data_IF_922197861697
#
_entry.id   IF_922197861697
#
_cell.length_a   1.000
_cell.length_b   1.000
_cell.length_c   1.000
_cell.angle_alpha   90.00
_cell.angle_beta   90.00
_cell.angle_gamma   90.00
#
_symmetry.space_group_name_H-M   'P 1'
#
loop_
_entity.id
_entity.type
_entity.pdbx_description
1 polymer ?
#
# COMPACT_ATOMS: atom_id res chain seq x y z
N UNK A 1 10.88 -7.98 -6.22
CA UNK A 1 11.47 -7.28 -5.95
C UNK A 1 11.01 -6.09 -5.58
N UNK A 2 11.35 -5.10 -5.00
CA UNK A 2 10.57 -4.02 -4.47
C UNK A 2 11.71 -2.77 -4.31
N UNK A 3 11.49 -1.39 -4.04
CA UNK A 3 12.09 -0.49 -4.12
C UNK A 3 12.91 0.01 -5.28
N UNK A 4 13.83 0.94 -5.03
CA UNK A 4 14.44 1.10 -6.19
C UNK A 4 14.97 0.64 -7.42
N UNK A 5 15.27 -0.53 -6.96
CA UNK A 5 15.87 -1.81 -7.61
C UNK A 5 15.08 -2.15 -9.22
N UNK A 6 13.99 -1.57 -9.23
CA UNK A 6 12.76 -1.65 -10.33
C UNK A 6 13.08 -1.00 -11.28
N UNK A 7 13.76 0.27 -11.37
CA UNK A 7 14.45 0.78 -12.36
C UNK A 7 15.43 0.88 -13.46
N UNK A 8 15.43 0.44 -14.26
CA UNK A 8 16.27 0.06 -15.57
C UNK A 8 16.82 0.76 -16.56
N UNK A 9 18.01 1.56 -16.19
CA UNK A 9 18.13 3.29 -17.02
C UNK A 9 18.56 3.19 -18.48
N UNK A 10 18.15 1.63 -18.82
CA UNK A 10 18.61 0.61 -20.17
C UNK A 10 16.57 0.84 -21.08
N UNK A 11 15.88 0.98 -20.50
CA UNK A 11 14.45 1.02 -20.59
C UNK A 11 13.74 2.77 -20.25
N UNK A 12 12.18 2.68 -21.23
CA UNK A 12 12.19 3.95 -20.99
C UNK A 12 11.28 3.73 -19.84
N UNK A 13 11.90 4.41 -18.58
CA UNK A 13 10.87 4.13 -17.38
C UNK A 13 9.60 5.22 -16.92
N UNK A 14 8.81 4.42 -16.58
CA UNK A 14 7.26 5.50 -16.96
C UNK A 14 7.00 5.45 -14.70
N UNK A 15 6.79 6.05 -14.42
CA UNK A 15 6.53 6.18 -13.23
C UNK A 15 4.92 6.14 -13.03
N UNK A 16 4.29 5.54 -12.46
CA UNK A 16 2.71 4.95 -12.36
C UNK A 16 2.38 5.61 -10.60
N UNK A 17 1.22 6.57 -10.47
CA UNK A 17 1.11 7.10 -9.30
C UNK A 17 -0.11 6.96 -9.22
N UNK A 18 -1.02 6.82 -8.38
CA UNK A 18 -2.51 7.25 -8.18
C UNK A 18 -3.62 5.53 -7.24
N UNK A 19 -4.62 5.30 -7.66
CA UNK A 19 -5.14 4.12 -7.38
C UNK A 19 -5.23 2.87 -8.52
N UNK A 20 -6.10 3.41 -9.48
CA UNK A 20 -6.21 2.42 -10.70
C UNK A 20 -7.40 3.29 -11.84
N UNK A 21 -6.90 3.67 -13.00
CA UNK A 21 -7.78 3.86 -14.05
C UNK A 21 -7.94 3.50 -15.48
N UNK A 22 -8.91 3.24 -16.24
CA UNK A 22 -9.12 2.35 -17.17
C UNK A 22 -8.52 3.14 -18.55
N UNK A 23 -8.21 4.28 -18.30
CA UNK A 23 -6.84 4.38 -19.74
C UNK A 23 -5.95 4.30 -19.40
N UNK A 24 -5.20 3.84 -18.60
CA UNK A 24 -3.86 3.36 -17.85
C UNK A 24 -3.97 1.81 -18.05
N UNK A 25 -4.51 0.65 -17.60
CA UNK A 25 -4.91 -0.53 -18.19
C UNK A 25 -5.02 -0.35 -19.44
N UNK A 26 -5.43 0.60 -20.62
CA UNK A 26 -4.99 0.56 -21.93
C UNK A 26 -4.11 0.82 -22.41
N UNK A 27 -2.79 1.60 -21.18
CA UNK A 27 -2.05 1.68 -22.03
C UNK A 27 -1.06 0.62 -21.58
N UNK A 28 -1.00 -0.22 -20.12
CA UNK A 28 -0.54 -1.16 -20.28
C UNK A 28 -0.48 -2.02 -20.88
N UNK A 29 -1.57 -2.42 -21.35
CA UNK A 29 -1.56 -3.59 -22.56
C UNK A 29 -0.63 -3.03 -23.97
N UNK A 30 -0.59 -2.17 -24.43
CA UNK A 30 -0.48 -1.16 -25.30
C UNK A 30 0.97 -1.40 -25.36
N UNK A 31 1.80 -1.03 -24.01
CA UNK A 31 3.43 -1.17 -23.81
C UNK A 31 3.76 -2.47 -24.09
N UNK A 32 3.02 -3.95 -24.15
CA UNK A 32 3.52 -4.96 -24.61
C UNK A 32 3.41 -5.37 -25.90
N UNK A 33 2.87 -4.73 -26.99
CA UNK A 33 2.27 -4.79 -28.66
C UNK A 33 4.00 -4.50 -29.05
N UNK A 34 4.25 -5.28 -29.97
CA UNK A 34 5.56 -5.40 -31.01
C UNK A 34 5.73 -4.41 -31.32
N UNK A 35 4.45 -3.52 -32.22
CA UNK A 35 4.60 -2.24 -32.63
C UNK A 35 5.12 -0.69 -31.95
N UNK A 36 5.16 -1.35 -30.42
CA UNK A 36 5.58 -0.28 -29.42
C UNK A 36 6.79 -0.56 -29.11
N UNK A 37 6.69 -1.74 -28.82
CA UNK A 37 8.11 -2.28 -28.33
C UNK A 37 9.33 -1.55 -29.16
N UNK A 38 8.88 -1.80 -30.67
CA UNK A 38 9.94 -1.56 -31.92
C UNK A 38 10.14 -0.01 -32.09
N UNK A 39 8.79 0.85 -31.56
CA UNK A 39 9.10 2.12 -31.49
C UNK A 39 10.25 2.96 -30.45
N UNK A 40 9.97 1.78 -28.91
CA UNK A 40 11.55 2.39 -28.40
C UNK A 40 12.75 2.39 -28.61
N UNK A 41 12.64 0.71 -28.99
CA UNK A 41 13.52 0.18 -29.81
C UNK A 41 14.54 1.26 -30.74
N UNK A 42 14.29 1.93 -31.29
CA UNK A 42 13.84 3.05 -32.84
C UNK A 42 14.64 4.37 -32.06
N UNK A 43 14.71 4.58 -30.69
CA UNK A 43 14.96 5.91 -29.81
C UNK A 43 16.23 5.24 -28.99
N UNK A 44 16.52 3.66 -29.20
CA UNK A 44 17.78 3.25 -28.12
C UNK A 44 17.36 2.63 -26.55
N UNK A 45 16.11 2.58 -26.76
CA UNK A 45 15.76 1.76 -25.61
C UNK A 45 15.52 0.46 -25.53
N UNK A 46 15.50 -0.51 -24.51
CA UNK A 46 15.35 -2.10 -25.09
C UNK A 46 13.76 -2.16 -24.69
N UNK A 47 12.83 -1.21 -24.43
CA UNK A 47 11.23 -0.98 -24.40
C UNK A 47 10.87 -0.56 -23.33
N UNK A 48 10.11 -0.73 -22.39
CA UNK A 48 9.08 0.31 -21.51
C UNK A 48 9.23 -0.47 -19.91
N UNK A 49 9.62 0.18 -18.86
CA UNK A 49 9.20 -0.03 -17.26
C UNK A 49 8.46 0.54 -16.83
N UNK A 50 7.48 0.32 -16.01
CA UNK A 50 6.31 0.28 -15.07
C UNK A 50 6.78 0.66 -14.00
N UNK A 51 7.51 1.49 -13.33
CA UNK A 51 7.80 1.88 -12.14
C UNK A 51 6.38 1.87 -10.91
N UNK A 52 6.31 1.29 -10.00
CA UNK A 52 5.00 1.33 -9.30
C UNK A 52 4.90 2.16 -8.25
N UNK A 53 4.17 3.09 -8.12
CA UNK A 53 4.19 3.73 -6.47
C UNK A 53 2.69 4.09 -6.13
N UNK A 54 2.27 3.94 -5.13
CA UNK A 54 1.27 3.68 -4.32
C UNK A 54 0.37 2.98 -4.71
N UNK A 55 -0.71 3.12 -4.64
CA UNK A 55 -1.79 2.19 -4.78
C UNK A 55 -1.95 1.22 -6.15
N UNK A 56 -1.62 1.99 -7.33
CA UNK A 56 -1.81 1.80 -8.31
C UNK A 56 -0.80 0.85 -9.03
N UNK A 57 0.90 0.98 -7.89
CA UNK A 57 1.74 0.26 -8.07
C UNK A 57 1.48 -1.13 -7.35
N UNK A 58 0.73 -0.74 -6.29
CA UNK A 58 0.65 -2.17 -5.36
C UNK A 58 -0.54 -3.64 -6.35
N UNK A 59 -1.08 -2.65 -7.16
CA UNK A 59 -2.39 -3.40 -7.76
C UNK A 59 -2.07 -4.32 -8.97
N UNK A 60 -0.73 -3.90 -9.59
CA UNK A 60 0.29 -4.65 -10.48
C UNK A 60 0.71 -5.67 -9.82
N UNK A 61 1.35 -5.19 -8.65
CA UNK A 61 1.90 -6.72 -7.88
C UNK A 61 0.98 -7.70 -7.40
N UNK A 62 -0.63 -7.62 -7.21
CA UNK A 62 -1.47 -8.59 -7.30
C UNK A 62 -1.79 -9.44 -8.63
N UNK A 63 -1.62 -8.73 -9.85
CA UNK A 63 -1.40 -9.17 -11.23
C UNK A 63 -0.27 -9.01 -12.15
N UNK A 64 0.78 -9.18 -11.24
CA UNK A 64 2.27 -9.20 -11.56
C UNK A 64 2.18 -10.51 -12.94
N UNK A 65 2.13 -11.44 -12.66
CA UNK A 65 1.98 -12.76 -13.54
C UNK A 65 1.49 -12.23 -15.15
N UNK A 66 0.64 -11.22 -15.48
CA UNK A 66 0.39 -11.07 -16.87
C UNK A 66 1.20 -9.66 -17.21
N UNK A 67 1.89 -8.74 -16.64
CA UNK A 67 2.36 -7.36 -16.75
C UNK A 67 4.26 -7.41 -16.63
N UNK A 68 4.86 -9.04 -16.37
CA UNK A 68 6.44 -9.61 -15.98
C UNK A 68 7.08 -8.48 -16.67
N UNK A 69 7.20 -8.25 -17.98
CA UNK A 69 7.97 -7.95 -18.78
C UNK A 69 8.48 -6.46 -18.84
N UNK A 70 6.82 -5.41 -18.18
CA UNK A 70 7.37 -4.66 -18.26
C UNK A 70 7.00 -3.71 -16.81
N UNK A 71 6.62 -4.98 -15.99
CA UNK A 71 6.61 -4.25 -14.26
C UNK A 71 7.55 -5.45 -13.56
N UNK A 72 8.19 -5.28 -13.03
CA UNK A 72 9.42 -5.93 -11.95
C UNK A 72 9.01 -5.65 -10.42
N UNK A 73 8.25 -4.85 -10.13
CA UNK A 73 7.76 -4.68 -9.11
C UNK A 73 7.53 -2.90 -8.57
N UNK A 74 6.98 -3.14 -7.08
CA UNK A 74 6.74 -1.55 -6.69
C UNK A 74 7.88 -0.79 -6.05
N UNK A 75 8.36 0.73 -6.05
CA UNK A 75 9.29 1.15 -5.46
C UNK A 75 9.26 1.51 -4.48
N UNK A 76 7.80 1.86 -3.68
CA UNK A 76 7.42 2.49 -2.91
C UNK A 76 6.14 3.23 -2.83
N UNK A 77 5.48 3.86 -1.60
CA UNK A 77 4.77 4.73 -1.56
C UNK A 77 4.41 6.35 -1.50
N UNK A 78 3.46 6.93 -1.35
CA UNK A 78 3.48 8.29 -1.57
C UNK A 78 4.80 9.23 -1.77
N UNK A 79 5.18 9.15 -0.95
CA UNK A 79 6.38 9.79 -0.43
C UNK A 79 8.32 9.51 -1.29
N UNK A 80 7.73 7.94 -1.55
CA UNK A 80 9.18 7.86 -1.96
C UNK A 80 8.85 7.84 -3.44
N UNK A 81 7.68 8.23 -4.04
CA UNK A 81 7.69 8.32 -5.54
C UNK A 81 8.54 9.89 -5.64
N UNK A 82 8.63 10.46 -5.16
CA UNK A 82 9.78 11.66 -4.77
C UNK A 82 10.90 11.70 -4.84
N UNK A 83 11.40 10.35 -4.08
CA UNK A 83 12.75 9.81 -4.09
C UNK A 83 13.13 9.25 -5.52
N UNK A 84 12.14 8.36 -5.67
CA UNK A 84 11.96 7.93 -7.54
C UNK A 84 12.50 8.83 -9.00
N UNK A 85 11.54 9.81 -8.41
CA UNK A 85 11.82 10.62 -9.40
C UNK A 85 13.36 11.57 -9.28
N UNK A 86 13.59 11.50 -8.20
CA UNK A 86 14.94 12.40 -8.38
C UNK A 86 15.85 11.53 -8.85
N UNK A 87 16.11 10.27 -8.90
CA UNK A 87 16.91 9.27 -9.47
C UNK A 87 17.12 10.04 -10.61
N UNK A 88 16.64 10.64 -11.96
CA UNK A 88 17.10 10.90 -13.14
C UNK A 88 16.71 9.96 -14.12
N UNK A 89 16.60 8.69 -13.43
CA UNK A 89 15.85 7.54 -14.22
C UNK A 89 14.67 7.40 -15.10
N UNK A 90 14.14 8.21 -14.56
CA UNK A 90 12.18 8.23 -14.63
C UNK A 90 12.12 9.20 -15.98
N UNK A 91 11.69 8.97 -16.93
CA UNK A 91 10.99 9.47 -18.46
C UNK A 91 9.63 10.03 -18.16
N UNK A 92 8.25 9.50 -17.53
CA UNK A 92 7.22 10.10 -17.14
C UNK A 92 6.40 9.69 -16.33
N UNK A 93 5.76 10.43 -15.91
CA UNK A 93 4.95 10.01 -14.99
C UNK A 93 3.21 10.04 -15.29
N UNK A 94 2.68 8.79 -15.01
CA UNK A 94 1.42 8.64 -15.10
C UNK A 94 0.19 9.08 -13.70
N UNK A 95 -0.25 10.10 -13.58
CA UNK A 95 -0.94 9.93 -12.85
C UNK A 95 -2.35 10.20 -12.74
N UNK A 96 -3.09 9.69 -11.75
CA UNK A 96 -4.89 9.62 -12.08
C UNK A 96 -5.11 10.11 -10.41
N UNK A 97 -6.21 9.71 -10.29
CA UNK A 97 -7.41 10.35 -9.21
C UNK A 97 -6.22 10.91 -8.26
N UNK A 98 -5.63 10.39 -7.33
CA UNK A 98 -5.17 10.85 -6.05
C UNK A 98 -4.01 10.37 -6.10
N UNK A 99 -3.50 10.70 -4.35
CA UNK A 99 -2.16 10.23 -3.79
C UNK A 99 -1.00 10.61 -4.78
N UNK A 100 -0.61 11.64 -5.98
CA UNK A 100 0.10 12.35 -6.30
C UNK A 100 0.66 13.48 -5.50
N UNK A 101 1.64 13.59 -4.89
CA UNK A 101 1.80 14.75 -3.99
C UNK A 101 2.47 16.03 -4.90
N UNK A 102 1.79 16.86 -4.57
CA UNK A 102 2.51 17.95 -5.37
C UNK A 102 3.40 18.39 -5.12
N UNK A 103 4.49 17.77 -4.20
CA UNK A 103 6.16 17.83 -4.23
C UNK A 103 6.81 17.23 -6.02
N UNK A 104 6.25 16.68 -6.20
CA UNK A 104 7.11 16.18 -7.71
C UNK A 104 6.62 17.28 -8.74
N UNK A 105 5.63 18.04 -8.55
CA UNK A 105 6.09 19.13 -9.74
C UNK A 105 6.89 19.54 -10.31
N UNK A 106 7.78 19.86 -9.04
CA UNK A 106 9.14 20.71 -9.13
C UNK A 106 10.31 19.91 -9.36
N UNK A 107 10.23 18.60 -9.09
CA UNK A 107 11.03 17.55 -9.33
C UNK A 107 10.61 17.76 -11.13
N UNK A 108 9.74 17.23 -11.92
CA UNK A 108 9.45 17.04 -12.54
C UNK A 108 9.54 18.24 -14.03
N UNK A 109 10.20 19.34 -13.06
CA UNK A 109 10.35 20.51 -13.49
C UNK A 109 11.83 20.46 -14.10
N UNK A 110 12.74 20.47 -13.12
CA UNK A 110 14.09 20.33 -13.17
C UNK A 110 14.36 19.18 -13.62
N UNK A 111 14.28 18.15 -13.46
CA UNK A 111 14.60 16.80 -14.08
C UNK A 111 13.97 16.81 -15.76
N UNK A 112 13.15 17.45 -16.29
CA UNK A 112 12.20 17.57 -17.49
C UNK A 112 11.24 16.15 -17.40
N UNK A 113 10.97 15.88 -17.11
CA UNK A 113 9.78 14.40 -16.84
C UNK A 113 8.37 14.77 -17.43
N UNK A 114 8.40 14.76 -18.38
CA UNK A 114 6.58 14.31 -18.71
C UNK A 114 5.81 14.14 -17.77
N UNK A 115 5.08 14.58 -17.13
CA UNK A 115 3.43 14.55 -16.61
C UNK A 115 2.96 14.53 -17.47
N UNK A 116 1.87 13.34 -17.62
CA UNK A 116 0.84 13.17 -18.20
C UNK A 116 -0.43 12.92 -16.72
N UNK A 117 -1.56 13.62 -16.59
CA UNK A 117 -2.37 13.28 -16.05
C UNK A 117 -3.70 12.75 -16.57
N UNK A 118 -4.33 11.78 -15.77
CA UNK A 118 -5.42 10.65 -16.96
C UNK A 118 -6.60 11.43 -16.09
N UNK A 119 -6.66 11.99 -14.45
CA UNK A 119 -7.79 12.70 -14.13
C UNK A 119 -7.97 14.06 -13.15
N UNK A 120 -8.48 14.85 -13.60
CA UNK A 120 -8.72 16.53 -13.41
C UNK A 120 -7.89 16.44 -11.82
N UNK A 121 -8.34 15.96 -11.05
CA UNK A 121 -7.96 15.65 -9.50
C UNK A 121 -7.11 15.63 -9.53
N UNK A 122 -5.89 14.89 -9.66
CA UNK A 122 -4.64 14.86 -9.74
C UNK A 122 -3.65 16.40 -10.39
N UNK A 123 -4.74 16.79 -11.16
CA UNK A 123 -3.82 17.42 -12.33
C UNK A 123 -2.92 19.17 -11.73
N UNK A 124 -1.51 19.17 -11.71
CA UNK A 124 -1.08 19.95 -11.62
C UNK A 124 -0.93 20.76 -12.55
N UNK A 125 -0.17 22.35 -12.46
CA UNK A 125 -0.21 22.82 -13.07
C UNK A 125 0.63 23.04 -14.45
N UNK A 126 1.66 21.97 -14.28
CA UNK A 126 3.21 21.46 -15.64
C UNK A 126 2.50 19.91 -15.98
N UNK A 127 0.96 19.66 -15.02
CA UNK A 127 0.80 18.31 -15.83
C UNK A 127 0.18 18.84 -17.19
N UNK A 128 0.16 17.71 -18.22
CA UNK A 128 -0.65 17.64 -19.28
C UNK A 128 -2.14 17.14 -18.72
N UNK A 129 -2.85 17.48 -19.52
CA UNK A 129 -4.69 16.53 -18.71
C UNK A 129 -4.99 15.58 -19.87
N UNK A 130 -5.48 14.45 -20.16
CA UNK A 130 -5.94 13.73 -20.85
C UNK A 130 -6.80 13.18 -20.10
N UNK A 131 -8.05 13.34 -20.21
CA UNK A 131 -9.28 12.35 -19.96
C UNK A 131 -9.44 11.33 -20.30
N UNK A 132 -9.69 9.71 -19.98
CA UNK A 132 -10.68 8.40 -20.34
C UNK A 132 -11.67 9.14 -21.31
N UNK A 133 -11.96 8.57 -22.21
CA UNK A 133 -13.33 8.59 -22.92
C UNK A 133 -13.07 7.27 -23.62
N UNK A 134 -14.00 6.51 -23.76
CA UNK A 134 -14.05 5.10 -24.39
C UNK A 134 -14.16 5.20 -25.88
N UNK A 135 -14.49 6.30 -26.70
CA UNK A 135 -14.68 6.13 -28.18
C UNK A 135 -13.20 6.47 -28.22
N UNK A 136 -12.32 7.73 -27.80
CA UNK A 136 -10.72 7.97 -27.91
C UNK A 136 -9.84 7.05 -27.46
N UNK A 137 -10.23 6.21 -26.44
CA UNK A 137 -8.86 5.70 -25.87
C UNK A 137 -7.72 4.76 -26.16
N UNK A 138 -8.39 4.92 -27.76
CA UNK A 138 -7.22 4.40 -28.44
C UNK A 138 -5.99 5.36 -28.99
N UNK A 139 -6.56 6.38 -29.31
CA UNK A 139 -6.01 7.63 -29.62
C UNK A 139 -5.87 8.21 -29.29
N UNK A 140 -5.94 8.30 -27.46
CA UNK A 140 -5.30 8.96 -26.27
C UNK A 140 -4.27 8.24 -25.91
N UNK A 141 -4.42 6.98 -25.80
CA UNK A 141 -3.17 6.05 -25.22
C UNK A 141 -2.29 5.92 -26.15
N UNK A 142 -2.04 5.69 -27.53
CA UNK A 142 -1.18 6.00 -28.20
C UNK A 142 -0.71 7.02 -28.70
N UNK A 143 -0.99 8.36 -27.91
CA UNK A 143 -1.04 9.87 -28.37
C UNK A 143 0.07 9.78 -26.72
N UNK A 144 -0.29 8.89 -26.12
CA UNK A 144 0.48 9.47 -24.46
C UNK A 144 1.88 8.84 -24.60
N UNK A 145 1.51 7.47 -25.47
CA UNK A 145 2.97 6.47 -25.46
C UNK A 145 3.90 7.30 -26.16
N UNK A 146 3.20 8.18 -27.59
CA UNK A 146 4.61 8.91 -28.37
C UNK A 146 4.92 10.07 -27.57
N UNK A 147 3.76 10.08 -26.65
CA UNK A 147 4.42 11.63 -25.93
C UNK A 147 5.62 11.24 -24.92
N UNK A 148 5.63 9.90 -24.02
CA UNK A 148 6.76 8.97 -23.12
C UNK A 148 7.71 9.12 -23.93
N UNK A 149 7.82 8.92 -25.36
CA UNK A 149 8.58 7.92 -25.97
C UNK A 149 9.66 9.41 -26.67
N UNK A 150 8.66 10.48 -27.17
CA UNK A 150 9.48 11.91 -26.99
C UNK A 150 10.38 12.46 -25.80
N UNK A 151 9.53 12.35 -24.81
CA UNK A 151 9.93 12.79 -23.27
C UNK A 151 11.87 11.77 -23.22
N UNK A 152 11.64 10.34 -23.30
CA UNK A 152 12.71 10.06 -23.35
C UNK A 152 13.79 10.48 -24.13
N UNK A 153 13.63 10.68 -25.48
CA UNK A 153 14.47 11.32 -26.54
C UNK A 153 15.12 12.43 -26.10
N UNK A 154 14.06 13.53 -25.62
CA UNK A 154 14.70 14.68 -25.23
C UNK A 154 15.19 15.19 -23.79
N UNK A 155 15.19 13.68 -22.90
CA UNK A 155 15.96 13.88 -21.27
C UNK A 155 17.50 13.17 -21.58
N UNK A 156 17.61 12.51 -22.41
CA UNK A 156 18.76 11.35 -22.91
C UNK A 156 19.93 11.95 -23.04
N UNK A 157 20.70 11.99 -21.70
CA UNK A 157 22.12 12.82 -21.86
C UNK A 157 22.01 14.21 -21.44
N UNK A 158 21.02 14.59 -21.15
CA UNK A 158 20.83 15.43 -20.70
C UNK A 158 20.02 16.23 -19.21
N UNK A 159 19.76 14.92 -18.60
CA UNK A 159 19.70 15.38 -17.50
C UNK A 159 20.53 13.90 -16.50
N UNK A 160 21.29 14.72 -15.39
CA UNK A 160 21.75 13.47 -14.36
C UNK A 160 21.57 12.47 -14.07
N UNK A 161 21.80 11.05 -14.08
CA UNK A 161 21.41 9.78 -13.28
C UNK A 161 21.78 9.61 -12.21
N UNK A 162 21.07 9.09 -11.17
CA UNK A 162 22.11 8.98 -9.89
C UNK A 162 20.88 7.76 -9.37
N UNK A 163 21.41 6.33 -9.76
CA UNK A 163 20.53 4.97 -9.54
C UNK A 163 21.28 4.30 -7.89
N UNK A 164 20.58 4.67 -6.70
CA UNK A 164 20.38 3.93 -6.17
C UNK A 164 20.34 2.41 -6.00
N UNK A 165 21.27 1.75 -6.32
CA UNK A 165 22.00 0.30 -6.47
C UNK A 165 21.70 -0.41 -5.20
N UNK A 166 21.63 -0.05 -4.22
CA UNK A 166 21.69 -1.03 -3.14
C UNK A 166 20.14 -0.97 -2.30
N UNK A 167 19.16 -0.17 -2.90
CA UNK A 167 18.27 0.05 -1.60
C UNK A 167 17.24 -0.55 -2.26
N UNK A 168 16.34 -1.92 -1.19
CA UNK A 168 14.63 -1.96 -1.39
C UNK A 168 14.99 -3.28 -2.50
N UNK A 169 16.48 -3.92 -2.82
CA UNK A 169 16.33 -5.18 -3.26
C UNK A 169 15.76 -6.03 -2.23
N UNK A 170 14.50 -6.39 -2.38
CA UNK A 170 14.05 -7.37 -1.28
C UNK A 170 13.21 -8.01 -2.14
N UNK A 171 13.23 -9.63 -2.14
CA UNK A 171 12.16 -10.45 -2.82
C UNK A 171 10.91 -10.58 -1.26
N UNK A 172 10.03 -10.08 -1.65
CA UNK A 172 8.46 -9.69 -0.64
C UNK A 172 7.71 -10.82 -0.64
N UNK A 173 6.85 -11.38 -0.26
CA UNK A 173 5.61 -11.80 -0.33
C UNK A 173 4.68 -11.01 -0.50
N UNK A 174 3.88 -10.58 -1.29
CA UNK A 174 3.22 -9.30 -1.57
C UNK A 174 1.94 -10.25 -2.69
N UNK A 175 0.86 -9.81 -2.30
CA UNK A 175 -0.60 -9.82 -3.01
C UNK A 175 -1.51 -10.83 -2.42
N UNK A 176 -1.25 -10.83 -1.02
CA UNK A 176 -2.33 -12.03 -0.28
C UNK A 176 -3.75 -11.71 -0.53
N UNK A 177 -4.49 -12.07 -0.80
CA UNK A 177 -5.92 -11.79 -0.82
C UNK A 177 -6.71 -12.85 -0.12
N UNK A 178 -7.94 -12.51 0.32
CA UNK A 178 -8.73 -13.58 1.30
C UNK A 178 -9.01 -14.48 0.67
N UNK A 179 -8.78 -14.88 -0.95
CA UNK A 179 -9.47 -16.36 -1.43
C UNK A 179 -8.11 -16.93 -1.19
N UNK A 180 -6.81 -16.13 -1.38
CA UNK A 180 -5.52 -16.66 -1.93
C UNK A 180 -5.29 -17.54 -0.49
N UNK A 181 -5.20 -16.69 0.11
CA UNK A 181 -5.25 -17.13 2.13
C UNK A 181 -5.87 -18.31 2.52
N UNK A 182 -7.14 -17.94 2.20
CA UNK A 182 -8.02 -19.29 2.28
C UNK A 182 -7.85 -20.21 1.71
N UNK A 183 -7.31 -20.06 0.35
CA UNK A 183 -7.10 -21.77 -0.41
C UNK A 183 -5.88 -22.29 0.56
N UNK A 184 -4.60 -21.44 0.42
CA UNK A 184 -3.15 -21.50 1.54
C UNK A 184 -3.90 -22.61 2.37
N UNK A 185 -4.68 -22.04 3.28
CA UNK A 185 -5.21 -22.34 4.47
C UNK A 185 -6.32 -24.31 4.46
N UNK A 186 -5.90 -24.32 3.17
CA UNK A 186 -6.70 -26.00 2.87
C UNK A 186 -8.40 -25.24 2.82
N UNK A 187 -8.98 -23.77 2.74
CA UNK A 187 -10.17 -23.98 1.97
C UNK A 187 -10.91 -23.57 3.13
N UNK A 188 -10.91 -23.19 4.32
CA UNK A 188 -11.34 -22.68 5.63
C UNK A 188 -10.48 -21.74 6.63
N UNK A 189 -11.40 -20.55 7.34
CA UNK A 189 -10.07 -20.11 8.30
C UNK A 189 -9.86 -21.32 9.67
N UNK A 190 -10.82 -21.94 9.57
CA UNK A 190 -10.07 -22.87 10.35
C UNK A 190 -8.87 -22.62 11.12
N UNK A 191 -8.20 -23.31 11.02
CA UNK A 191 -6.44 -23.21 10.61
C UNK A 191 -6.07 -21.87 11.47
N UNK A 192 -6.01 -21.12 11.22
CA UNK A 192 -5.92 -19.50 11.81
C UNK A 192 -7.05 -19.39 13.17
N UNK A 193 -7.87 -19.58 13.04
CA UNK A 193 -8.44 -19.48 14.36
C UNK A 193 -8.20 -20.11 15.42
N UNK A 194 -7.54 -21.66 14.73
CA UNK A 194 -6.90 -22.59 16.26
C UNK A 194 -5.92 -22.10 16.46
N UNK A 195 -5.39 -21.33 15.46
CA UNK A 195 -3.66 -20.59 16.07
C UNK A 195 -4.06 -19.61 17.05
N UNK A 196 -5.24 -18.70 16.96
CA UNK A 196 -5.65 -17.74 17.36
C UNK A 196 -6.12 -18.58 18.96
N UNK A 197 -7.38 -19.20 18.70
CA UNK A 197 -7.40 -19.95 19.88
C UNK A 197 -6.09 -20.58 20.93
N UNK A 198 -5.50 -20.68 20.12
CA UNK A 198 -4.41 -21.60 20.93
C UNK A 198 -3.26 -20.90 21.94
N UNK A 199 -3.43 -19.65 21.37
CA UNK A 199 -2.30 -18.24 21.21
C UNK A 199 -1.22 -18.22 21.08
N UNK A 200 -1.05 -18.61 19.82
CA UNK A 200 0.14 -19.02 18.83
C UNK A 200 -0.11 -17.72 17.98
N UNK A 201 -1.12 -17.16 17.62
CA UNK A 201 -1.59 -16.14 17.11
C UNK A 201 -2.21 -15.16 18.55
N UNK A 202 -1.65 -14.29 19.42
CA UNK A 202 -2.17 -13.41 19.88
C UNK A 202 -3.99 -12.79 19.62
N UNK A 203 -3.58 -12.40 18.24
CA UNK A 203 -4.95 -11.57 17.38
C UNK A 203 -4.03 -10.92 16.25
N UNK A 204 -5.03 -10.48 15.39
CA UNK A 204 -4.89 -9.64 14.05
C UNK A 204 -5.07 -8.39 14.28
N UNK A 205 -4.09 -7.47 13.69
CA UNK A 205 -4.09 -5.71 13.22
C UNK A 205 -3.84 -5.20 12.09
N UNK A 206 -4.76 -5.02 11.63
CA UNK A 206 -5.14 -4.44 10.11
C UNK A 206 -4.03 -2.92 10.33
N UNK A 207 -2.83 -2.69 9.78
CA UNK A 207 -1.99 -1.55 9.72
C UNK A 207 -1.76 -0.97 8.35
N UNK A 208 -2.85 -0.13 8.30
CA UNK A 208 -3.64 0.35 6.94
C UNK A 208 -3.39 2.01 6.35
N UNK A 209 -3.72 2.11 5.24
CA UNK A 209 -3.68 3.79 4.86
C UNK A 209 -2.54 4.17 4.28
N UNK A 210 -2.30 5.58 4.27
CA UNK A 210 -1.21 6.39 4.03
C UNK A 210 0.43 6.24 4.87
N UNK A 211 1.17 6.92 4.29
CA UNK A 211 2.36 7.71 4.80
C UNK A 211 2.05 8.72 5.05
N UNK A 212 3.11 9.43 6.08
CA UNK A 212 3.01 11.06 6.58
C UNK A 212 4.37 11.40 6.68
N UNK A 213 4.86 12.52 6.90
CA UNK A 213 6.01 13.19 7.12
C UNK A 213 6.08 13.42 8.91
N UNK A 214 4.83 13.64 9.08
CA UNK A 214 4.45 13.92 10.37
C UNK A 214 4.97 13.40 11.80
N UNK A 215 5.32 12.54 11.98
CA UNK A 215 6.26 11.53 12.78
C UNK A 215 7.59 10.99 12.11
N UNK A 216 7.88 11.62 10.69
CA UNK A 216 9.12 10.92 9.81
C UNK A 216 8.60 9.93 9.01
N UNK A 217 9.20 9.72 8.02
CA UNK A 217 7.90 9.21 6.61
C UNK A 217 8.31 7.46 6.87
N UNK A 218 6.87 7.09 7.52
CA UNK A 218 7.18 5.28 7.67
C UNK A 218 7.47 4.99 9.34
N UNK A 219 7.83 6.35 9.63
CA UNK A 219 8.69 5.55 10.82
C UNK A 219 7.56 5.18 12.21
N UNK A 220 6.76 5.80 12.30
CA UNK A 220 5.31 5.41 13.56
C UNK A 220 4.80 3.84 12.38
N UNK A 221 4.55 4.12 11.56
CA UNK A 221 3.79 2.81 10.74
C UNK A 221 5.35 1.56 11.44
N UNK A 222 6.37 1.82 10.85
CA UNK A 222 6.93 0.22 10.94
C UNK A 222 7.66 0.25 12.48
N UNK A 223 7.34 1.48 13.39
CA UNK A 223 7.90 0.95 14.89
C UNK A 223 6.33 0.11 15.27
N UNK A 224 5.46 0.71 14.93
CA UNK A 224 4.21 0.23 15.50
C UNK A 224 4.08 -1.52 14.98
N UNK A 225 4.49 -1.69 13.68
CA UNK A 225 4.13 -2.75 13.31
C UNK A 225 5.12 -3.91 13.95
N UNK A 226 6.59 -3.44 14.39
CA UNK A 226 7.79 -4.22 14.82
C UNK A 226 7.50 -4.30 16.21
N UNK A 227 6.82 -3.55 16.55
CA UNK A 227 6.11 -3.91 18.41
C UNK A 227 5.28 -4.94 18.33
N UNK A 228 4.21 -4.27 17.52
CA UNK A 228 3.39 -5.94 17.22
C UNK A 228 3.21 -7.01 16.45
N UNK A 229 4.03 -7.24 15.87
CA UNK A 229 4.76 -8.71 15.42
C UNK A 229 5.36 -9.67 16.68
N UNK A 230 6.22 -8.71 17.43
CA UNK A 230 6.98 -8.81 18.31
C UNK A 230 6.14 -9.19 19.98
N UNK A 231 4.41 -9.04 19.82
CA UNK A 231 4.09 -9.27 20.67
C UNK A 231 2.91 -10.70 20.31
N UNK A 232 3.53 -11.32 19.21
CA UNK A 232 2.56 -12.25 18.72
C UNK A 232 1.23 -12.00 18.08
N UNK A 233 1.36 -10.68 17.35
CA UNK A 233 0.13 -10.42 17.16
C UNK A 233 0.50 -10.43 15.09
N UNK A 234 -0.46 -11.08 14.09
CA UNK A 234 0.19 -10.89 13.10
C UNK A 234 -0.29 -9.55 12.36
N UNK A 235 0.09 -8.95 11.54
CA UNK A 235 -0.24 -8.21 11.12
C UNK A 235 -1.09 -8.36 9.23
N UNK A 236 -1.95 -7.95 9.18
CA UNK A 236 -2.54 -7.67 7.81
C UNK A 236 -2.05 -6.27 7.15
N UNK A 237 -1.84 -6.08 5.99
CA UNK A 237 -1.94 -4.35 5.53
C UNK A 237 -2.05 -3.86 4.11
N UNK A 238 -2.29 -2.84 4.02
CA UNK A 238 -3.19 -2.35 3.14
C UNK A 238 -1.91 -0.83 2.47
N UNK A 239 -2.24 -0.70 1.17
CA UNK A 239 -2.37 0.99 0.99
C UNK A 239 -0.09 0.88 1.16
N UNK A 240 -0.40 2.72 0.96
CA UNK A 240 1.06 3.77 1.48
C UNK A 240 1.55 2.72 2.80
N UNK A 241 1.14 2.50 3.55
CA UNK A 241 1.61 1.64 4.67
C UNK A 241 1.94 0.37 4.38
N UNK A 242 1.98 -0.58 3.66
CA UNK A 242 2.34 -1.93 3.03
C UNK A 242 3.24 -1.09 2.14
N UNK A 243 3.14 -0.53 1.14
CA UNK A 243 4.68 -0.18 0.41
C UNK A 243 5.96 0.17 1.18
N UNK A 244 5.65 0.91 2.39
CA UNK A 244 7.06 1.46 3.62
C UNK A 244 7.39 0.17 4.21
N UNK A 245 6.58 -1.04 4.48
CA UNK A 245 6.68 -2.11 4.99
C UNK A 245 7.50 -3.01 4.42
N UNK A 246 7.35 -3.03 3.19
CA UNK A 246 7.73 -3.88 2.04
C UNK A 246 9.18 -3.72 2.06
N UNK A 247 9.55 -2.21 1.90
CA UNK A 247 10.80 -1.51 1.59
C UNK A 247 11.98 -1.71 3.27
N UNK A 248 11.61 -1.62 4.10
CA UNK A 248 12.46 -2.13 4.81
C UNK A 248 12.26 -3.79 5.35
N UNK A 249 11.96 -4.42 4.61
CA UNK A 249 11.85 -6.09 4.53
C UNK A 249 10.87 -6.77 5.34
N UNK A 250 10.05 -6.06 6.13
CA UNK A 250 8.84 -6.93 7.13
C UNK A 250 8.25 -7.91 6.13
N UNK A 251 7.78 -7.99 5.50
CA UNK A 251 6.98 -9.33 4.27
C UNK A 251 8.08 -9.78 3.33
N UNK A 252 9.12 -10.41 4.16
CA UNK A 252 9.63 -11.25 4.11
C UNK A 252 9.70 -12.68 4.65
N UNK A 253 9.99 -13.97 4.35
CA UNK A 253 10.23 -14.60 5.95
C UNK A 253 11.34 -14.51 7.14
N UNK A 254 12.34 -14.20 6.80
CA UNK A 254 13.35 -13.49 7.51
C UNK A 254 12.53 -12.61 8.26
N UNK A 255 11.74 -11.63 8.36
CA UNK A 255 11.03 -11.06 8.74
C UNK A 255 10.34 -11.96 10.44
N UNK A 256 10.45 -12.83 9.91
CA UNK A 256 10.12 -13.58 11.24
C UNK A 256 10.96 -13.86 12.39
N UNK A 257 12.00 -13.30 12.13
CA UNK A 257 12.68 -13.13 13.54
C UNK A 257 12.83 -12.10 14.09
N UNK A 258 11.76 -11.34 13.45
CA UNK A 258 11.63 -9.87 14.81
C UNK A 258 10.06 -10.27 15.39
N UNK A 259 9.78 -11.36 15.15
CA UNK A 259 8.40 -11.80 15.47
C UNK A 259 8.47 -12.63 16.94
N UNK A 260 7.40 -12.09 18.09
CA UNK A 260 7.53 -12.79 19.36
C UNK A 260 7.43 -14.90 18.81
N UNK A 261 8.20 -15.13 20.15
CA UNK A 261 8.39 -16.63 19.94
C UNK A 261 7.25 -17.47 19.49
N UNK A 262 6.12 -17.06 19.54
CA UNK A 262 4.91 -17.93 18.94
C UNK A 262 4.61 -17.85 17.63
N UNK A 263 4.42 -16.40 17.31
CA UNK A 263 4.32 -15.99 15.75
C UNK A 263 5.45 -16.49 15.10
N UNK A 264 6.78 -16.48 15.18
CA UNK A 264 7.87 -16.80 14.81
C UNK A 264 7.42 -18.38 14.38
N UNK A 265 7.47 -18.78 15.67
CA UNK A 265 7.16 -20.79 14.88
C UNK A 265 5.97 -20.16 14.44
N UNK A 266 4.84 -20.09 13.97
CA UNK A 266 3.97 -19.87 13.36
C UNK A 266 4.52 -19.56 11.84
N UNK A 267 5.20 -18.58 11.41
CA UNK A 267 5.67 -18.24 10.37
C UNK A 267 6.54 -18.73 9.47
N UNK A 268 7.23 -19.50 10.59
CA UNK A 268 8.35 -20.86 9.84
C UNK A 268 7.46 -22.09 9.62
N UNK A 269 7.31 -22.42 10.24
CA UNK A 269 5.85 -23.73 9.85
C UNK A 269 5.63 -23.40 8.69
N UNK A 270 4.92 -22.78 8.70
CA UNK A 270 4.15 -21.82 7.23
C UNK A 270 4.96 -21.59 6.48
N UNK A 271 5.64 -20.99 6.30
CA UNK A 271 6.59 -20.29 5.45
C UNK A 271 5.94 -18.67 4.99
N UNK A 272 5.72 -18.03 6.11
CA UNK A 272 4.83 -16.60 5.74
C UNK A 272 5.78 -15.83 6.44
N UNK A 273 5.74 -14.40 6.09
CA UNK A 273 6.49 -13.47 7.25
C UNK A 273 4.50 -12.75 7.72
N UNK A 274 5.29 -12.32 8.97
CA UNK A 274 4.74 -12.02 10.08
C UNK A 274 3.69 -10.63 10.11
N UNK A 275 4.10 -9.84 8.64
CA UNK A 275 2.99 -9.19 7.88
C UNK A 275 2.81 -9.40 6.62
N UNK A 276 1.15 -9.56 6.21
CA UNK A 276 0.60 -9.96 5.21
C UNK A 276 0.31 -8.65 4.43
N UNK A 277 0.78 -8.48 3.04
CA UNK A 277 0.16 -7.21 2.25
C UNK A 277 -0.66 -7.76 1.36
N UNK A 278 -2.28 -6.87 1.46
CA UNK A 278 -3.03 -7.12 0.57
C UNK A 278 -3.45 -6.23 -0.37
N UNK A 279 -2.10 -5.39 -0.61
CA UNK A 279 -2.39 -4.74 -1.96
C UNK A 279 -2.63 -3.12 -1.68
N UNK A 280 -3.13 -2.33 -2.31
CA UNK A 280 -3.73 -0.98 -2.11
C UNK A 280 -4.85 -0.66 -1.34
N UNK A 281 -4.64 0.63 -1.22
CA UNK A 281 -5.98 1.50 -0.22
C UNK A 281 -7.44 0.20 -0.83
N UNK A 282 -7.90 0.45 -1.82
CA UNK A 282 -9.05 -0.32 -2.01
C UNK A 282 -9.29 -1.57 -1.41
N UNK A 283 -8.09 -2.11 -1.33
CA UNK A 283 -7.87 -3.55 -1.11
C UNK A 283 -8.42 -3.93 0.80
N UNK A 284 -8.83 -2.72 1.50
CA UNK A 284 -8.95 -2.83 2.63
C UNK A 284 -10.34 -3.02 2.99
N UNK A 285 -11.31 -3.15 2.39
CA UNK A 285 -12.45 -3.95 2.07
C UNK A 285 -12.26 -5.70 2.40
N UNK A 286 -11.21 -6.15 1.51
CA UNK A 286 -10.69 -7.62 1.84
C UNK A 286 -10.27 -7.91 3.02
N UNK A 287 -9.77 -7.05 3.93
CA UNK A 287 -9.54 -7.21 5.32
C UNK A 287 -10.89 -7.45 6.24
N UNK A 288 -11.28 -7.07 5.55
CA UNK A 288 -13.34 -6.68 6.58
C UNK A 288 -13.64 -8.43 6.07
N UNK A 289 -13.53 -8.15 4.50
CA UNK A 289 -14.15 -10.19 4.22
C UNK A 289 -13.44 -11.10 5.38
N UNK A 290 -12.00 -10.51 5.02
CA UNK A 290 -11.58 -12.21 6.04
C UNK A 290 -11.73 -11.99 7.39
N UNK A 291 -12.05 -10.48 7.95
CA UNK A 291 -12.43 -10.48 9.26
C UNK A 291 -13.70 -11.00 9.80
N UNK A 292 -14.88 -10.92 8.53
CA UNK A 292 -16.40 -10.99 8.79
C UNK A 292 -16.13 -12.90 8.47
N UNK A 293 -15.96 -13.63 7.65
CA UNK A 293 -15.67 -14.37 7.72
C UNK A 293 -15.28 -15.38 8.93
N UNK A 294 -13.93 -14.54 9.24
CA UNK A 294 -13.32 -15.46 10.72
C UNK A 294 -14.56 -15.36 11.84
N UNK A 295 -15.19 -14.18 11.71
CA UNK A 295 -16.13 -14.09 12.96
C UNK A 295 -16.99 -15.31 12.77
N UNK A 296 -17.86 -15.27 11.34
CA UNK A 296 -18.78 -16.14 11.03
C UNK A 296 -18.80 -17.94 11.19
N UNK A 297 -17.28 -17.90 11.28
CA UNK A 297 -16.66 -19.26 11.37
C UNK A 297 -16.51 -19.60 13.20
N UNK A 298 -16.20 -18.51 14.09
CA UNK A 298 -16.07 -18.67 15.25
C UNK A 298 -16.96 -18.21 15.84
N UNK A 299 -18.33 -18.12 15.10
CA UNK A 299 -19.58 -18.06 15.52
C UNK A 299 -19.77 -16.75 16.38
N UNK A 300 -18.97 -15.50 16.35
CA UNK A 300 -18.89 -14.60 17.01
C UNK A 300 -19.13 -13.01 16.08
N UNK A 301 -19.61 -11.91 16.53
CA UNK A 301 -19.93 -10.71 16.07
C UNK A 301 -18.34 -10.36 15.20
N UNK A 302 -18.41 -9.59 14.38
CA UNK A 302 -16.85 -8.88 14.69
C UNK A 302 -16.15 -8.46 15.24
N UNK A 303 -17.17 -6.93 16.57
CA UNK A 303 -16.52 -6.15 17.20
C UNK A 303 -16.02 -7.14 18.33
N UNK A 304 -16.28 -8.16 18.53
CA UNK A 304 -15.63 -9.57 19.04
C UNK A 304 -14.56 -10.22 18.94
N UNK A 305 -14.28 -10.14 17.38
CA UNK A 305 -12.74 -10.95 17.53
C UNK A 305 -11.43 -9.98 17.99
N UNK A 306 -10.43 -10.62 18.70
CA UNK A 306 -9.53 -9.98 18.80
C UNK A 306 -8.44 -9.37 17.50
N UNK A 307 -9.55 -8.30 17.56
CA UNK A 307 -8.68 -7.54 16.21
C UNK A 307 -8.65 -6.09 16.62
N UNK A 308 -7.48 -5.15 15.66
CA UNK A 308 -7.45 -3.78 16.26
C UNK A 308 -6.78 -3.60 14.72
N UNK A 309 -7.18 -1.86 14.32
CA UNK A 309 -6.71 -1.47 13.09
C UNK A 309 -6.10 -0.05 13.85
N UNK A 310 -5.00 0.06 12.34
CA UNK A 310 -4.23 1.40 12.66
C UNK A 310 -4.03 1.65 11.32
N UNK A 311 -4.22 3.47 11.27
CA UNK A 311 -4.11 4.45 9.99
C UNK A 311 -3.00 5.12 10.75
N UNK A 312 -1.34 4.88 11.20
CA UNK A 312 -0.79 5.48 11.98
C UNK A 312 -0.39 6.63 11.66
N UNK A 313 0.07 6.94 9.84
CA UNK A 313 0.42 7.64 9.11
C UNK A 313 -0.64 8.59 8.16
N UNK A 314 -2.13 7.97 8.57
CA UNK A 314 -2.87 8.82 7.72
C UNK A 314 -3.02 10.15 6.81
N UNK A 315 -2.87 10.50 5.50
CA UNK A 315 -2.94 11.77 4.98
C UNK A 315 -3.75 11.97 4.20
N UNK A 316 -4.38 11.27 3.43
CA UNK A 316 -5.51 11.68 2.33
C UNK A 316 -6.97 10.75 3.12
N UNK A 317 -7.99 11.79 2.69
CA UNK A 317 -9.31 11.15 2.66
C UNK A 317 -9.93 9.97 3.34
N UNK A 318 -8.70 9.49 2.07
CA UNK A 318 -9.69 8.20 1.86
C UNK A 318 -9.24 7.22 3.03
N UNK A 319 -8.30 7.44 4.05
CA UNK A 319 -7.67 7.01 5.00
C UNK A 319 -8.51 7.07 6.42
N UNK A 320 -9.33 8.47 6.45
CA UNK A 320 -10.68 8.41 7.15
C UNK A 320 -11.52 7.95 6.79
N UNK A 321 -11.93 7.84 5.80
CA UNK A 321 -13.37 7.48 5.20
C UNK A 321 -13.53 5.89 5.45
N UNK A 322 -12.13 5.08 5.22
CA UNK A 322 -12.06 3.45 5.73
C UNK A 322 -12.35 3.58 7.29
N UNK A 323 -11.35 4.30 7.89
CA UNK A 323 -11.60 4.35 9.29
C UNK A 323 -12.58 4.77 10.28
N UNK A 324 -13.28 5.40 9.70
CA UNK A 324 -15.05 5.89 9.69
C UNK A 324 -15.78 4.63 9.86
N UNK A 325 -15.56 3.90 8.35
CA UNK A 325 -15.94 2.31 8.02
C UNK A 325 -15.82 1.22 9.44
N UNK A 326 -14.88 1.22 9.60
CA UNK A 326 -14.08 0.27 11.11
C UNK A 326 -15.04 0.61 11.97
N UNK A 327 -15.03 2.19 12.48
CA UNK A 327 -15.78 2.26 13.40
C UNK A 327 -17.19 2.13 13.56
N UNK A 328 -17.77 2.03 12.23
CA UNK A 328 -19.00 2.18 12.40
C UNK A 328 -19.39 0.59 12.86
N UNK A 329 -18.48 -0.51 12.26
CA UNK A 329 -18.05 -1.86 12.53
C UNK A 329 -17.65 -2.41 14.06
N UNK A 330 -17.64 -1.42 14.42
CA UNK A 330 -17.56 -1.64 15.95
C UNK A 330 -16.01 -2.26 16.06
N UNK A 331 -14.79 -1.66 15.60
CA UNK A 331 -13.39 -1.50 15.25
C UNK A 331 -12.83 -0.77 16.23
N UNK A 332 -11.95 -0.54 17.27
CA UNK A 332 -10.80 0.34 17.55
C UNK A 332 -9.92 0.56 16.28
N UNK A 333 -10.26 1.86 16.16
CA UNK A 333 -9.06 2.37 15.24
C UNK A 333 -7.76 3.24 16.24
N UNK A 334 -6.48 2.59 15.43
CA UNK A 334 -5.66 3.40 16.51
C UNK A 334 -5.12 4.57 15.10
N UNK A 335 -4.95 5.72 15.72
CA UNK A 335 -4.22 7.36 14.50
C UNK A 335 -3.43 7.58 15.07
N UNK A 336 -1.80 7.79 14.76
CA UNK A 336 -0.81 8.78 15.40
C UNK A 336 -0.86 9.94 14.91
N UNK A 337 -1.51 10.27 13.93
CA UNK A 337 -1.89 11.74 13.47
C UNK A 337 -3.42 12.09 14.35
N UNK A 338 -3.93 13.21 15.20
CA UNK A 338 -5.03 13.18 15.31
C UNK A 338 -5.96 13.98 14.27
N UNK A 339 -7.31 13.04 14.13
CA UNK A 339 -7.78 13.38 12.61
C UNK A 339 -8.21 15.02 12.91
N UNK A 340 -9.18 15.53 12.28
CA UNK A 340 -9.75 17.33 12.03
C UNK A 340 -11.02 17.46 12.87
N UNK A 341 -11.28 16.78 14.22
CA UNK A 341 -12.15 16.92 14.79
C UNK A 341 -11.85 17.49 15.93
N UNK A 342 -10.73 17.68 16.44
CA UNK A 342 -10.66 18.72 17.95
C UNK A 342 -11.32 20.17 17.94
N UNK A 343 -11.83 20.79 16.77
CA UNK A 343 -12.73 21.70 16.69
C UNK A 343 -14.25 21.83 17.50
N UNK A 344 -14.73 20.84 17.61
CA UNK A 344 -15.71 20.16 18.19
C UNK A 344 -15.63 19.13 19.52
N UNK A 345 -15.89 19.43 20.46
CA UNK A 345 -15.69 18.96 22.09
C UNK A 345 -17.09 17.24 21.70
N UNK A 346 -17.85 18.13 21.49
CA UNK A 346 -19.04 16.76 21.09
C UNK A 346 -18.71 15.85 20.37
N UNK A 347 -17.85 16.26 19.00
CA UNK A 347 -17.54 14.95 17.89
C UNK A 347 -16.39 14.43 18.33
N UNK A 348 -15.23 15.28 18.95
CA UNK A 348 -13.94 14.77 19.50
C UNK A 348 -14.44 13.09 21.45
N UNK A 349 -15.42 13.38 21.50
CA UNK A 349 -16.21 12.86 22.85
C UNK A 349 -16.48 11.94 22.17
N UNK A 350 -17.47 11.77 21.12
CA UNK A 350 -18.45 10.69 20.65
C UNK A 350 -17.46 9.55 19.44
N UNK A 351 -16.72 10.11 19.24
CA UNK A 351 -15.57 9.26 18.14
C UNK A 351 -14.30 8.52 19.16
N UNK A 352 -14.05 9.44 20.51
CA UNK A 352 -12.95 8.77 21.76
C UNK A 352 -13.54 7.61 22.69
N UNK A 353 -14.94 8.38 23.18
CA UNK A 353 -15.63 7.37 24.14
C UNK A 353 -16.96 7.16 23.96
N UNK A 354 -18.11 7.82 23.59
CA UNK A 354 -19.44 7.12 22.86
C UNK A 354 -19.43 6.23 22.35
N UNK A 355 -18.74 6.22 21.45
CA UNK A 355 -18.88 5.06 20.15
C UNK A 355 -18.41 3.26 20.70
N UNK A 356 -17.94 3.53 21.54
CA UNK A 356 -17.40 1.71 22.40
C UNK A 356 -19.18 1.68 23.06
N UNK A 357 -20.24 2.31 23.40
CA UNK A 357 -21.17 1.84 23.80
C UNK A 357 -22.65 2.13 22.48
N UNK A 358 -22.18 2.72 21.23
CA UNK A 358 -23.12 2.33 20.14
C UNK A 358 -22.59 1.52 19.02
N UNK A 359 -21.21 1.03 18.86
CA UNK A 359 -20.72 0.25 17.46
C UNK A 359 -19.98 -0.87 18.40
N UNK A 360 -18.95 -0.61 20.02
CA UNK A 360 -18.09 -1.22 20.19
C UNK A 360 -16.63 -0.51 19.73
N UNK A 361 -16.56 0.37 18.19
CA UNK A 361 -15.69 0.90 18.33
C UNK A 361 -15.14 2.16 18.70
N UNK A 362 -13.84 2.74 18.12
CA UNK A 362 -13.34 3.79 19.34
C UNK A 362 -11.64 4.60 18.68
N UNK A 363 -11.73 5.65 18.55
CA UNK A 363 -10.39 6.15 18.16
C UNK A 363 -9.87 6.00 18.96
N UNK A 364 -8.66 5.64 19.31
CA UNK A 364 -7.32 5.77 19.94
C UNK A 364 -6.52 6.72 19.07
N UNK A 365 -5.74 8.08 19.53
CA UNK A 365 -4.82 8.99 19.29
C UNK A 365 -3.60 9.14 19.84
N UNK A 366 -2.65 8.43 19.34
CA UNK A 366 -1.23 7.76 19.99
C UNK A 366 0.05 8.21 19.03
N UNK A 367 0.85 9.08 19.27
CA UNK A 367 2.14 9.31 18.18
C UNK A 367 3.28 7.79 18.33
N UNK A 368 3.49 7.43 19.21
CA UNK A 368 4.10 6.84 19.64
C UNK A 368 3.96 5.03 19.60
N UNK A 369 4.94 4.43 18.56
CA UNK A 369 4.49 3.04 18.25
C UNK A 369 4.05 2.05 19.29
N UNK A 370 5.26 2.62 20.13
CA UNK A 370 5.34 1.39 21.32
C UNK A 370 3.97 1.33 22.50
N UNK A 371 3.55 2.83 22.61
CA UNK A 371 2.85 3.32 23.31
C UNK A 371 1.20 2.57 22.73
N UNK A 372 1.37 2.63 21.12
CA UNK A 372 0.18 2.57 20.64
C UNK A 372 0.36 1.10 20.32
N UNK A 373 1.09 0.25 20.35
CA UNK A 373 1.08 -1.37 20.48
C UNK A 373 0.64 -1.44 21.58
N UNK A 374 1.09 -1.18 22.97
CA UNK A 374 0.53 -1.67 24.30
C UNK A 374 -0.94 -1.26 24.58
N UNK A 375 -1.42 -0.30 24.02
CA UNK A 375 -2.68 0.20 23.86
C UNK A 375 -3.41 -1.01 22.92
N UNK A 376 -2.99 -1.35 22.14
CA UNK A 376 -3.82 -2.38 21.00
C UNK A 376 -3.55 -3.87 21.65
N UNK A 377 -2.90 -4.55 21.80
CA UNK A 377 -2.33 -5.34 22.66
C UNK A 377 -3.04 -5.95 23.62
N UNK A 378 -3.61 -4.83 24.64
CA UNK A 378 -4.62 -4.63 26.03
C UNK A 378 -5.68 -4.78 25.75
N UNK A 379 -6.70 -4.22 24.30
CA UNK A 379 -7.54 -4.40 23.48
C UNK A 379 -7.69 -6.22 22.89
N UNK A 380 -6.88 -6.60 22.53
CA UNK A 380 -6.91 -7.86 22.20
C UNK A 380 -6.72 -8.59 23.24
N UNK A 381 -6.24 -8.64 24.47
CA UNK A 381 -6.33 -8.95 25.63
C UNK A 381 -7.69 -8.98 26.38
N UNK A 382 -8.34 -8.53 26.20
CA UNK A 382 -9.59 -7.98 26.91
C UNK A 382 -10.60 -8.50 25.77
N UNK A 383 -10.66 -8.77 24.49
CA UNK A 383 -11.47 -9.19 23.55
C UNK A 383 -11.05 -10.87 23.87
N UNK A 384 -10.31 -11.61 23.81
CA UNK A 384 -9.26 -13.12 23.99
C UNK A 384 -10.53 -13.27 25.52
N UNK A 385 -10.07 -12.57 25.97
CA UNK A 385 -10.37 -12.87 27.92
C UNK A 385 -12.34 -12.86 27.66
N UNK A 386 -12.84 -11.85 26.86
CA UNK A 386 -14.50 -11.97 26.64
C UNK A 386 -14.44 -13.08 25.73
N UNK A 387 -14.22 -13.84 24.96
CA UNK A 387 -14.31 -15.38 24.04
C UNK A 387 -13.62 -16.64 24.77
N UNK A 388 -13.25 -16.41 25.71
CA UNK A 388 -12.34 -17.53 26.62
C UNK A 388 -11.85 -18.43 26.19
N UNK A 389 -10.69 -17.55 25.65
CA UNK A 389 -9.27 -17.33 24.81
C UNK A 389 -8.37 -17.57 24.95
#
# INVERSE_FOLDING_TARGET
PVGMNVIDPDYINILITGHQHSLFTYIQDRLLDADVVEKAKAVGAKGFKLVGCTCVGQDLQLRGAHYTEIFDGHAGNNYISEAVLSCGAIDAVLSEFNCTLPGIETICDELKIKQICLDVVAKKANAEYIPFRYETRQADGDRIIDEIIAAYTARRGSVPMNLFTDHGNKNTLTGVSEGSLKAFLGGSWKPLIDLIVAGKIKGLAGVVGCSSVAYGHDTLTAELTKELIAKDILVLTAGCSSGGLENIGLMTPEAAELAGPNLRAVCKELGIPPVLNFGPCLAIGRLEIVATEIAEELGVDLPQLPLVLSAAQWLEEQALADGAFALALGLPLHLGVPPFITGSKLVTKVLTEDMVGLTGGRVIVDGDGKSAANTLEAIIEEKRKALNI
#
